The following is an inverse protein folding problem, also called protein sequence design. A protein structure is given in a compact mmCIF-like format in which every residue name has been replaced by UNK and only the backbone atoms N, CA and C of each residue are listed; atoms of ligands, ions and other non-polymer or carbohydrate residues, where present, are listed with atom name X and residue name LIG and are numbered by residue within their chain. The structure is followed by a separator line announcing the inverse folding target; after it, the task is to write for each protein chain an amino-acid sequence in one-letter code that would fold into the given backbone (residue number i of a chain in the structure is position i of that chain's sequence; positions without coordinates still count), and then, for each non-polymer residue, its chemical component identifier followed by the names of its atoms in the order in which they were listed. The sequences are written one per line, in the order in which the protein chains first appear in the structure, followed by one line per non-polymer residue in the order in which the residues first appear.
data_IF_675732427093
#
_entry.id   IF_675732427093
#
_cell.length_a   1.000
_cell.length_b   1.000
_cell.length_c   1.000
_cell.angle_alpha   90.00
_cell.angle_beta   90.00
_cell.angle_gamma   90.00
#
_symmetry.space_group_name_H-M   'P 1'
#
loop_
_entity.id
_entity.type
_entity.pdbx_description
1 polymer ?
#
# COMPACT_ATOMS: atom_id res chain seq x y z
N UNK A 1 22.55 20.91 -1.25
CA UNK A 1 24.17 20.93 -1.31
C UNK A 1 24.65 19.68 -0.98
N UNK A 2 24.72 18.96 0.14
CA UNK A 2 25.23 18.44 1.06
C UNK A 2 24.45 16.70 0.61
N UNK A 3 23.18 16.91 0.28
CA UNK A 3 22.38 15.58 -0.20
C UNK A 3 22.95 14.99 -1.67
N UNK A 4 23.15 16.46 -2.25
CA UNK A 4 23.19 15.98 -4.16
C UNK A 4 24.61 14.69 -4.07
N UNK A 5 25.73 15.46 -3.00
CA UNK A 5 27.00 15.24 -2.75
C UNK A 5 27.08 13.46 -2.59
N UNK A 6 26.28 12.89 -1.76
CA UNK A 6 26.16 11.65 -1.24
C UNK A 6 25.81 10.99 -2.05
N UNK A 7 24.64 11.29 -2.93
CA UNK A 7 23.93 10.60 -3.92
C UNK A 7 25.13 10.26 -4.77
N UNK A 8 26.16 10.81 -5.49
CA UNK A 8 27.01 11.02 -6.46
C UNK A 8 28.40 10.36 -5.80
N UNK A 9 28.66 9.87 -4.33
CA UNK A 9 29.42 9.31 -4.23
C UNK A 9 29.05 7.66 -4.23
N UNK A 10 27.69 7.60 -3.57
CA UNK A 10 26.97 6.62 -3.43
C UNK A 10 26.80 5.73 -5.05
N UNK A 11 26.18 6.48 -5.82
CA UNK A 11 26.17 6.21 -7.39
C UNK A 11 27.89 5.70 -7.83
N UNK A 12 28.71 6.42 -7.82
CA UNK A 12 30.19 6.21 -8.12
C UNK A 12 30.71 4.52 -7.42
N UNK A 13 29.98 4.22 -6.19
CA UNK A 13 30.40 3.56 -5.46
C UNK A 13 29.99 1.81 -6.48
N UNK A 14 28.61 2.17 -6.21
CA UNK A 14 27.79 1.07 -6.98
C UNK A 14 28.38 0.98 -8.66
N UNK A 15 28.71 1.79 -9.02
CA UNK A 15 29.21 1.20 -10.69
C UNK A 15 30.66 1.23 -10.73
N UNK A 16 31.39 0.77 -9.74
CA UNK A 16 32.92 0.46 -9.54
C UNK A 16 32.29 -1.30 -9.04
N UNK A 17 31.68 -1.61 -8.05
CA UNK A 17 31.13 -2.62 -7.68
C UNK A 17 30.38 -3.80 -8.71
N UNK A 18 29.56 -3.16 -9.87
CA UNK A 18 28.85 -3.60 -10.97
C UNK A 18 30.24 -4.35 -11.79
N UNK A 19 31.21 -3.15 -12.13
CA UNK A 19 32.06 -3.22 -13.03
C UNK A 19 33.46 -4.70 -12.65
N UNK A 20 33.47 -4.40 -11.28
CA UNK A 20 34.30 -5.78 -10.29
C UNK A 20 34.02 -6.78 -10.79
N UNK A 21 32.00 -7.32 -10.36
CA UNK A 21 31.48 -8.12 -10.23
C UNK A 21 31.49 -8.94 -11.69
N UNK A 22 31.34 -7.95 -12.85
CA UNK A 22 31.11 -8.62 -14.48
C UNK A 22 32.76 -9.19 -14.79
N UNK A 23 33.89 -8.52 -13.77
CA UNK A 23 35.10 -8.69 -14.05
C UNK A 23 35.44 -10.35 -13.70
N UNK A 24 34.84 -10.18 -12.47
CA UNK A 24 34.92 -11.62 -11.68
C UNK A 24 34.20 -12.53 -12.61
N UNK A 25 33.16 -12.80 -13.39
CA UNK A 25 32.12 -13.22 -14.34
C UNK A 25 33.21 -13.78 -15.53
N UNK A 26 33.99 -12.64 -15.91
CA UNK A 26 34.45 -13.13 -17.21
C UNK A 26 36.34 -13.69 -16.97
N UNK A 27 36.39 -13.97 -15.74
CA UNK A 27 37.09 -14.32 -15.62
C UNK A 27 37.15 -15.88 -15.05
N UNK A 28 35.42 -15.98 -14.63
CA UNK A 28 34.92 -17.41 -14.29
C UNK A 28 34.64 -17.78 -15.73
N UNK A 29 34.36 -17.34 -16.38
CA UNK A 29 34.02 -17.74 -17.78
C UNK A 29 35.57 -18.28 -18.50
N UNK A 30 36.52 -17.51 -18.19
CA UNK A 30 37.44 -18.27 -19.12
C UNK A 30 38.09 -18.93 -18.12
N UNK A 31 38.41 -19.11 -16.95
CA UNK A 31 38.69 -20.71 -16.23
C UNK A 31 37.97 -21.44 -16.36
N UNK A 32 36.46 -21.11 -17.20
CA UNK A 32 35.85 -22.89 -17.33
C UNK A 32 35.96 -23.69 -18.66
N UNK A 33 36.26 -22.40 -19.34
CA UNK A 33 36.56 -22.35 -20.61
C UNK A 33 38.60 -22.86 -21.17
N UNK A 34 38.88 -22.64 -20.13
CA UNK A 34 40.62 -23.92 -19.40
C UNK A 34 40.08 -24.82 -19.32
N UNK A 35 39.20 -25.37 -18.22
CA UNK A 35 38.49 -25.84 -17.56
C UNK A 35 38.43 -27.70 -18.62
N UNK A 36 37.27 -27.17 -18.84
CA UNK A 36 36.62 -28.10 -20.61
C UNK A 36 37.63 -28.05 -21.74
N UNK A 37 38.74 -26.79 -22.13
CA UNK A 37 39.69 -27.38 -22.82
C UNK A 37 40.57 -28.35 -22.03
N UNK A 38 41.72 -28.04 -20.90
CA UNK A 38 42.28 -29.50 -19.97
C UNK A 38 41.48 -30.84 -20.00
N UNK A 39 40.00 -30.78 -19.62
CA UNK A 39 39.07 -31.74 -19.48
C UNK A 39 39.00 -32.96 -21.37
N UNK A 40 39.21 -32.02 -22.09
CA UNK A 40 39.07 -32.70 -23.45
C UNK A 40 40.45 -33.21 -23.75
N UNK A 41 41.55 -32.27 -23.59
CA UNK A 41 42.51 -32.47 -24.31
C UNK A 41 43.57 -34.45 -23.16
N UNK A 42 42.82 -34.46 -21.55
CA UNK A 42 42.73 -35.56 -21.04
C UNK A 42 42.21 -36.67 -21.76
N UNK A 43 40.81 -36.30 -22.32
CA UNK A 43 40.40 -37.41 -23.13
C UNK A 43 41.05 -38.09 -24.24
N UNK A 44 41.09 -37.28 -24.80
CA UNK A 44 42.10 -37.40 -26.19
C UNK A 44 43.69 -37.97 -25.95
N UNK A 45 44.09 -37.73 -24.84
CA UNK A 45 45.31 -39.02 -24.10
C UNK A 45 44.70 -40.28 -23.72
N UNK A 46 43.99 -40.30 -23.16
CA UNK A 46 43.31 -41.78 -22.67
C UNK A 46 43.11 -42.11 -23.96
N UNK A 47 42.22 -41.69 -25.00
CA UNK A 47 41.97 -42.22 -26.15
C UNK A 47 43.20 -43.11 -26.84
N UNK A 48 44.00 -42.66 -26.84
CA UNK A 48 45.86 -42.95 -27.49
C UNK A 48 46.81 -43.71 -26.81
N UNK A 49 46.25 -44.05 -25.69
CA UNK A 49 47.17 -44.89 -24.64
C UNK A 49 47.21 -45.74 -25.31
N UNK A 50 45.81 -47.04 -25.64
CA UNK A 50 45.91 -48.29 -26.36
C UNK A 50 47.07 -48.43 -27.71
N UNK A 51 46.96 -47.19 -28.55
CA UNK A 51 47.55 -46.88 -29.42
C UNK A 51 49.12 -47.08 -28.63
N UNK A 52 50.05 -45.83 -28.26
CA UNK A 52 51.00 -45.88 -27.72
C UNK A 52 51.94 -47.21 -26.90
N UNK A 53 50.63 -48.07 -25.94
CA UNK A 53 50.91 -49.42 -25.43
C UNK A 53 51.34 -49.98 -26.21
N UNK A 54 50.63 -50.26 -27.60
CA UNK A 54 51.13 -51.31 -28.78
C UNK A 54 52.48 -50.50 -29.51
N UNK A 55 52.84 -49.28 -29.43
CA UNK A 55 54.06 -49.19 -30.03
C UNK A 55 55.49 -50.21 -29.53
N UNK A 56 55.22 -50.47 -28.05
CA UNK A 56 56.42 -51.50 -27.61
C UNK A 56 57.69 -49.97 -27.36
N UNK A 57 57.70 -48.77 -27.77
CA UNK A 57 58.36 -47.62 -27.87
C UNK A 57 58.30 -46.41 -26.20
N UNK A 58 59.52 -47.35 -25.57
CA UNK A 58 59.70 -46.69 -24.16
C UNK A 58 59.76 -45.58 -24.27
N UNK A 59 60.25 -44.51 -24.82
CA UNK A 59 60.29 -42.99 -25.10
C UNK A 59 58.95 -42.54 -25.38
N UNK A 60 58.41 -42.65 -26.01
CA UNK A 60 56.73 -42.79 -26.37
C UNK A 60 55.70 -42.76 -25.44
N UNK A 61 55.89 -44.05 -24.58
CA UNK A 61 55.28 -43.91 -23.11
C UNK A 61 55.97 -42.87 -22.10
N UNK A 62 56.96 -42.90 -21.72
CA UNK A 62 57.22 -41.70 -21.10
C UNK A 62 56.89 -40.43 -21.39
N UNK A 63 56.73 -39.98 -22.59
CA UNK A 63 56.59 -38.70 -23.09
C UNK A 63 54.80 -38.79 -23.21
N UNK A 64 53.88 -39.86 -23.01
CA UNK A 64 52.66 -39.90 -22.75
C UNK A 64 51.91 -39.76 -21.67
N UNK A 65 53.21 -40.49 -20.33
CA UNK A 65 52.92 -40.09 -18.82
C UNK A 65 52.82 -38.67 -18.47
N UNK A 66 54.09 -38.21 -18.93
CA UNK A 66 54.34 -37.03 -18.67
C UNK A 66 53.33 -35.78 -19.43
N UNK A 67 52.76 -35.84 -20.56
CA UNK A 67 51.75 -35.05 -21.02
C UNK A 67 50.28 -35.55 -20.15
N UNK A 68 49.83 -37.02 -19.69
CA UNK A 68 48.79 -37.33 -19.12
C UNK A 68 49.30 -36.47 -17.83
N UNK A 69 50.03 -36.57 -17.06
CA UNK A 69 50.04 -35.95 -15.74
C UNK A 69 50.25 -33.98 -15.41
N UNK A 70 50.62 -33.55 -16.78
CA UNK A 70 50.82 -32.25 -17.57
C UNK A 70 49.10 -31.68 -17.59
N UNK A 71 48.65 -32.14 -18.27
CA UNK A 71 47.01 -32.32 -18.11
C UNK A 71 46.36 -32.57 -16.98
N UNK A 72 46.63 -33.80 -16.42
CA UNK A 72 45.59 -33.87 -14.54
C UNK A 72 45.91 -32.47 -13.97
N UNK A 73 47.41 -31.68 -14.06
CA UNK A 73 47.82 -30.55 -13.17
C UNK A 73 46.93 -29.07 -13.80
N UNK A 74 46.92 -29.47 -15.43
CA UNK A 74 46.25 -28.53 -15.69
C UNK A 74 44.55 -28.31 -14.98
N UNK A 75 43.71 -29.84 -15.10
CA UNK A 75 42.21 -29.90 -14.62
C UNK A 75 42.46 -29.57 -13.56
N UNK A 76 43.39 -29.67 -12.20
CA UNK A 76 42.93 -29.59 -11.06
C UNK A 76 43.67 -27.79 -10.71
N UNK A 77 44.52 -27.42 -11.13
CA UNK A 77 44.24 -25.98 -11.35
C UNK A 77 43.28 -25.47 -11.77
N UNK A 78 42.47 -25.35 -12.57
CA UNK A 78 41.44 -24.72 -13.80
C UNK A 78 40.41 -25.07 -12.41
N UNK A 79 40.02 -26.36 -12.00
CA UNK A 79 39.21 -26.62 -11.07
C UNK A 79 38.98 -25.61 -9.81
N UNK A 80 40.16 -25.61 -8.94
CA UNK A 80 40.49 -24.52 -7.98
C UNK A 80 40.03 -23.10 -8.19
N UNK A 81 40.49 -22.98 -9.70
CA UNK A 81 40.19 -21.37 -10.04
C UNK A 81 38.83 -21.10 -9.86
N UNK A 82 37.86 -22.12 -10.81
CA UNK A 82 36.27 -22.00 -10.91
C UNK A 82 36.06 -21.90 -9.52
N UNK A 83 36.11 -22.87 -8.90
CA UNK A 83 35.66 -23.27 -7.77
C UNK A 83 35.54 -21.63 -6.92
N UNK A 84 37.16 -21.41 -6.49
CA UNK A 84 37.80 -19.62 -5.70
C UNK A 84 36.84 -18.72 -6.34
N UNK A 85 36.63 -18.75 -7.92
CA UNK A 85 35.87 -17.29 -8.90
C UNK A 85 34.40 -17.65 -8.34
N UNK A 86 33.84 -18.54 -8.49
CA UNK A 86 32.21 -18.73 -7.87
C UNK A 86 32.54 -18.36 -6.87
N UNK A 87 32.87 -18.95 -5.30
CA UNK A 87 32.54 -18.26 -4.29
C UNK A 87 33.08 -16.69 -3.60
N UNK A 88 34.04 -16.07 -4.97
CA UNK A 88 34.03 -14.48 -4.71
C UNK A 88 32.70 -13.75 -5.32
N UNK A 89 32.40 -14.33 -6.48
CA UNK A 89 30.88 -13.78 -6.88
C UNK A 89 29.89 -14.06 -6.33
N UNK A 90 29.67 -15.20 -5.67
CA UNK A 90 28.61 -15.42 -4.68
C UNK A 90 28.52 -14.33 -3.36
N UNK A 91 29.78 -13.92 -2.62
CA UNK A 91 30.21 -12.93 -1.56
C UNK A 91 29.66 -11.71 -2.37
N UNK A 92 30.53 -11.37 -3.20
CA UNK A 92 30.29 -10.05 -4.15
C UNK A 92 28.89 -9.59 -3.75
N UNK A 93 27.90 -10.36 -4.90
CA UNK A 93 26.95 -10.49 -5.02
C UNK A 93 25.89 -10.65 -3.65
N UNK A 94 25.92 -10.78 -2.74
CA UNK A 94 25.25 -10.96 -1.57
C UNK A 94 25.71 -9.54 -0.97
N UNK A 95 26.96 -8.88 -1.03
CA UNK A 95 27.59 -7.71 -0.55
C UNK A 95 27.06 -7.14 -1.01
N UNK A 96 26.51 -6.58 -2.64
CA UNK A 96 25.47 -5.89 -3.35
C UNK A 96 24.43 -5.56 -2.98
N UNK A 97 23.78 -6.88 -2.49
CA UNK A 97 22.28 -6.95 -2.70
C UNK A 97 21.84 -6.67 -0.83
N UNK A 98 23.13 -6.68 -0.06
CA UNK A 98 22.72 -6.49 1.09
C UNK A 98 22.74 -4.58 1.23
N UNK A 99 23.44 -3.89 0.71
CA UNK A 99 24.03 -2.71 0.23
C UNK A 99 22.55 -1.95 -0.09
N UNK A 100 21.94 -2.66 -1.35
CA UNK A 100 20.83 -2.59 -1.66
C UNK A 100 19.91 -2.04 -0.47
N UNK A 101 19.58 -3.10 0.25
CA UNK A 101 18.63 -3.14 1.15
C UNK A 101 18.52 -2.31 1.93
N UNK A 102 19.82 -1.63 2.83
CA UNK A 102 20.34 -0.92 4.06
C UNK A 102 20.20 0.30 3.09
N UNK A 103 20.15 0.76 1.80
CA UNK A 103 20.04 2.03 1.49
C UNK A 103 18.73 2.20 1.10
N UNK A 104 17.80 0.83 0.61
CA UNK A 104 16.21 1.27 0.83
C UNK A 104 15.35 1.17 1.81
N UNK A 105 15.98 0.42 3.23
CA UNK A 105 15.56 1.30 4.58
C UNK A 105 16.04 2.37 5.14
N UNK A 106 17.25 2.91 4.91
CA UNK A 106 17.29 4.37 4.99
C UNK A 106 16.49 5.08 4.73
N UNK A 107 16.31 5.01 3.08
CA UNK A 107 14.83 5.98 2.52
C UNK A 107 13.87 5.83 3.13
N UNK A 108 13.13 4.54 3.37
CA UNK A 108 12.01 4.39 4.17
C UNK A 108 11.94 4.88 5.31
N UNK A 109 12.95 4.92 6.41
CA UNK A 109 13.58 5.84 7.61
C UNK A 109 13.02 7.36 7.38
N UNK A 110 13.57 8.07 6.10
CA UNK A 110 13.69 9.25 6.18
C UNK A 110 11.94 9.39 5.97
N UNK A 111 11.17 8.42 5.08
CA UNK A 111 10.18 9.15 4.81
C UNK A 111 9.14 8.93 5.38
N UNK A 112 8.98 7.87 6.54
CA UNK A 112 8.72 7.88 7.58
C UNK A 112 8.78 8.59 8.82
N UNK A 113 9.93 9.00 9.18
CA UNK A 113 10.20 10.82 9.54
C UNK A 113 9.42 11.62 8.93
N UNK A 114 9.26 11.90 7.66
CA UNK A 114 8.57 13.11 6.78
C UNK A 114 7.37 12.99 6.82
N UNK A 115 6.71 11.63 6.74
CA UNK A 115 5.53 11.34 7.07
C UNK A 115 4.87 11.69 8.45
N UNK A 116 5.40 11.80 9.52
CA UNK A 116 5.12 11.54 10.49
C UNK A 116 5.24 13.29 10.77
N UNK A 117 6.21 13.83 10.80
CA UNK A 117 6.09 15.23 10.86
C UNK A 117 5.31 15.97 10.34
N UNK A 118 4.91 15.46 8.58
CA UNK A 118 3.58 16.17 8.26
C UNK A 118 2.11 16.20 8.65
N UNK A 119 2.07 15.05 9.53
CA UNK A 119 1.10 14.54 10.06
C UNK A 119 1.00 15.33 11.59
N UNK A 120 1.87 15.29 11.97
CA UNK A 120 2.09 16.10 13.69
C UNK A 120 2.03 17.89 13.33
N UNK A 121 3.15 18.30 12.35
CA UNK A 121 3.17 19.84 12.27
C UNK A 121 2.11 20.21 11.37
N UNK A 122 1.49 19.41 10.21
CA UNK A 122 0.63 20.01 9.01
C UNK A 122 -0.95 19.41 9.19
N UNK A 123 -1.21 18.18 9.47
CA UNK A 123 -2.16 17.99 9.16
C UNK A 123 -3.25 17.86 10.80
N UNK A 124 -2.21 17.57 11.98
CA UNK A 124 -2.80 18.63 13.00
C UNK A 124 -3.65 19.77 13.40
N UNK A 125 -2.89 20.82 13.43
CA UNK A 125 -3.43 22.11 13.02
C UNK A 125 -4.24 22.27 12.10
N UNK A 126 -4.03 21.95 10.63
CA UNK A 126 -5.14 22.19 9.75
C UNK A 126 -6.34 21.55 10.62
N UNK A 127 -6.53 20.33 10.90
CA UNK A 127 -8.05 19.47 11.29
C UNK A 127 -8.63 20.41 12.23
N UNK A 128 -7.46 21.32 13.32
CA UNK A 128 -8.36 21.93 14.60
C UNK A 128 -8.84 22.81 13.80
N UNK A 129 -8.36 23.65 13.01
CA UNK A 129 -8.68 25.07 12.06
C UNK A 129 -9.90 24.52 11.36
N UNK A 130 -10.16 23.54 10.99
CA UNK A 130 -10.93 22.68 10.43
C UNK A 130 -12.32 22.75 11.24
N UNK A 131 -12.29 22.20 12.16
CA UNK A 131 -12.97 22.01 13.43
C UNK A 131 -13.65 23.00 14.50
N UNK A 132 -13.13 23.57 14.38
CA UNK A 132 -13.55 25.32 14.50
C UNK A 132 -14.15 26.11 13.80
N UNK A 133 -13.78 26.34 12.40
CA UNK A 133 -14.86 26.33 11.14
C UNK A 133 -16.38 25.40 11.37
N UNK A 134 -16.29 24.53 11.37
CA UNK A 134 -16.89 23.40 11.01
C UNK A 134 -18.51 23.45 12.56
N UNK A 135 -17.45 23.67 13.65
CA UNK A 135 -18.33 24.08 15.10
C UNK A 135 -19.10 25.52 14.63
N UNK A 136 -18.12 26.35 14.38
CA UNK A 136 -19.03 27.98 13.99
C UNK A 136 -20.24 27.60 13.16
N UNK A 137 -20.16 26.69 12.64
CA UNK A 137 -21.13 26.25 10.78
C UNK A 137 -22.36 25.54 11.38
N UNK A 138 -22.12 24.78 12.46
CA UNK A 138 -22.84 23.97 13.25
C UNK A 138 -23.97 25.00 14.13
N UNK A 139 -23.12 25.83 15.11
CA UNK A 139 -24.17 27.07 15.97
C UNK A 139 -24.38 27.56 14.75
N UNK A 140 -24.25 28.17 14.51
CA UNK A 140 -25.45 29.15 12.97
C UNK A 140 -26.33 28.48 12.69
N UNK A 141 -26.44 26.98 12.18
CA UNK A 141 -27.47 26.07 11.79
C UNK A 141 -28.30 26.11 13.03
N UNK A 142 -28.04 25.83 14.01
CA UNK A 142 -28.64 25.72 15.69
C UNK A 142 -29.37 26.90 15.34
N UNK A 143 -29.05 27.76 15.35
CA UNK A 143 -29.55 29.36 15.46
C UNK A 143 -30.79 29.57 14.84
N UNK A 144 -30.36 29.17 13.28
CA UNK A 144 -31.40 29.33 12.19
C UNK A 144 -32.82 28.23 12.78
N UNK A 145 -32.18 27.47 12.79
CA UNK A 145 -33.08 26.31 13.61
C UNK A 145 -33.87 27.18 14.60
N UNK A 146 -33.58 27.00 15.63
CA UNK A 146 -34.27 27.93 16.84
C UNK A 146 -34.80 28.88 16.77
N UNK A 147 -34.72 29.75 15.16
CA UNK A 147 -35.13 30.91 15.12
C UNK A 147 -36.67 31.01 14.23
N UNK A 148 -36.37 29.47 13.15
CA UNK A 148 -37.90 29.33 12.48
C UNK A 148 -38.90 28.58 13.65
N UNK A 149 -38.43 27.68 14.82
CA UNK A 149 -39.09 27.20 15.30
C UNK A 149 -40.36 28.62 16.41
N UNK A 150 -39.79 29.85 15.96
CA UNK A 150 -40.74 30.75 16.58
C UNK A 150 -40.80 32.00 15.70
N UNK A 151 -41.35 31.31 14.35
CA UNK A 151 -41.50 32.53 13.21
C UNK A 151 -42.50 33.37 13.84
N UNK A 152 -42.78 34.34 13.11
CA UNK A 152 -43.96 35.38 13.33
C UNK A 152 -44.85 35.04 12.20
N UNK A 153 -46.21 34.91 12.73
CA UNK A 153 -47.48 35.13 11.04
C UNK A 153 -47.11 35.48 9.68
N UNK A 154 -47.45 34.92 8.92
CA UNK A 154 -46.82 34.81 7.49
C UNK A 154 -45.34 35.27 7.21
N UNK A 155 -44.45 34.79 7.96
CA UNK A 155 -43.03 35.19 7.65
C UNK A 155 -42.76 33.56 7.44
N UNK A 156 -41.99 33.67 5.93
CA UNK A 156 -41.63 32.14 5.54
C UNK A 156 -40.08 31.53 6.41
N UNK A 157 -39.73 30.00 6.67
CA UNK A 157 -38.77 29.65 6.93
C UNK A 157 -37.56 30.26 6.68
N UNK A 158 -36.82 30.58 7.26
CA UNK A 158 -35.03 30.25 6.33
C UNK A 158 -34.65 29.14 6.67
N UNK A 159 -34.04 28.90 5.39
CA UNK A 159 -33.21 27.46 4.95
C UNK A 159 -31.77 27.30 6.15
N UNK A 160 -31.98 25.64 6.46
CA UNK A 160 -31.13 25.32 7.26
C UNK A 160 -29.96 25.24 6.58
N UNK A 161 -29.81 24.71 5.38
CA UNK A 161 -28.68 24.29 4.51
C UNK A 161 -27.59 25.89 4.67
N UNK A 162 -26.49 25.46 5.02
CA UNK A 162 -25.63 26.69 4.98
C UNK A 162 -24.37 26.97 3.55
N UNK A 163 -24.47 25.30 2.59
CA UNK A 163 -23.85 25.23 2.08
C UNK A 163 -24.46 26.30 0.41
N UNK A 164 -23.96 26.62 -0.39
CA UNK A 164 -24.38 27.81 -1.34
C UNK A 164 -24.82 26.76 -2.52
N UNK A 165 -24.29 25.66 -2.68
CA UNK A 165 -25.04 24.77 -3.86
C UNK A 165 -25.17 23.64 -2.97
N UNK A 166 -26.82 22.50 -3.47
CA UNK A 166 -27.18 21.48 -3.24
C UNK A 166 -26.83 20.30 -3.88
N UNK A 167 -25.87 19.25 -3.65
CA UNK A 167 -24.93 18.63 -4.34
C UNK A 167 -26.16 17.47 -4.38
N UNK A 168 -27.35 17.51 -3.72
CA UNK A 168 -28.25 16.38 -4.45
C UNK A 168 -29.27 16.61 -5.06
N UNK A 169 -29.80 15.67 -5.60
CA UNK A 169 -30.94 15.62 -6.86
C UNK A 169 -32.14 15.54 -6.46
N UNK A 170 -33.39 16.23 -7.11
CA UNK A 170 -34.60 16.05 -6.37
C UNK A 170 -35.00 14.56 -7.46
N UNK A 171 -36.07 13.73 -7.13
CA UNK A 171 -36.77 12.40 -7.78
C UNK A 171 -37.63 13.88 -9.05
N UNK A 172 -37.44 13.45 -10.46
CA UNK A 172 -38.63 14.36 -11.14
C UNK A 172 -39.34 13.78 -11.02
N UNK A 173 -39.98 12.65 -10.71
CA UNK A 173 -41.55 12.21 -10.96
C UNK A 173 -41.86 10.78 -9.65
N UNK A 174 -41.90 11.18 -8.62
CA UNK A 174 -42.40 10.04 -7.52
C UNK A 174 -43.82 10.75 -7.26
N UNK A 175 -44.92 9.70 -7.08
CA UNK A 175 -45.89 9.27 -6.27
C UNK A 175 -45.50 8.09 -5.83
N UNK A 176 -45.76 8.02 -4.38
CA UNK A 176 -46.24 6.40 -3.63
C UNK A 176 -44.53 6.32 -3.69
N UNK A 177 -43.75 6.85 -2.80
CA UNK A 177 -42.37 5.80 -2.57
C UNK A 177 -42.54 5.68 -1.07
N UNK A 178 -41.92 4.96 -1.38
CA UNK A 178 -41.91 4.21 0.49
C UNK A 178 -40.19 4.57 0.61
N UNK A 179 -38.98 4.78 1.44
CA UNK A 179 -38.20 4.74 2.20
C UNK A 179 -38.39 3.81 3.63
N UNK A 180 -37.11 2.18 3.88
CA UNK A 180 -36.59 1.73 4.24
C UNK A 180 -35.90 2.77 5.21
N UNK A 181 -35.90 2.99 6.68
CA UNK A 181 -35.40 3.65 7.56
C UNK A 181 -35.35 2.84 8.63
N UNK A 182 -33.43 2.14 8.39
CA UNK A 182 -33.26 1.78 9.85
C UNK A 182 -32.88 2.63 10.91
N UNK A 183 -32.77 2.02 12.11
CA UNK A 183 -32.58 2.95 13.49
C UNK A 183 -32.54 1.84 14.54
N UNK A 184 -31.93 2.26 15.66
CA UNK A 184 -32.02 1.27 16.92
C UNK A 184 -32.56 1.71 18.24
N UNK A 185 -32.98 0.61 18.70
CA UNK A 185 -33.94 0.56 19.80
C UNK A 185 -33.33 0.06 20.96
N UNK A 186 -33.08 0.69 22.10
CA UNK A 186 -31.89 0.20 23.14
C UNK A 186 -32.89 -1.10 23.40
N UNK A 187 -32.55 -2.40 23.68
CA UNK A 187 -32.96 -3.54 24.33
C UNK A 187 -34.01 -3.66 25.61
N UNK A 188 -33.08 -2.97 26.61
CA UNK A 188 -33.77 -2.74 27.65
C UNK A 188 -34.54 -1.67 28.08
N UNK A 189 -34.50 -0.37 27.52
CA UNK A 189 -35.67 1.09 28.07
C UNK A 189 -36.16 1.03 26.41
N UNK A 190 -35.96 0.17 25.23
CA UNK A 190 -37.20 0.70 25.00
C UNK A 190 -37.20 2.07 23.66
N UNK A 191 -35.86 3.16 24.58
CA UNK A 191 -35.56 4.23 23.92
C UNK A 191 -35.22 3.85 22.46
N UNK A 192 -35.25 4.86 21.28
CA UNK A 192 -34.48 4.90 20.25
C UNK A 192 -33.04 5.42 20.43
N UNK A 193 -32.80 5.30 19.59
CA UNK A 193 -31.18 6.13 19.47
C UNK A 193 -31.14 7.36 18.90
N UNK A 194 -30.53 8.69 19.88
CA UNK A 194 -30.44 9.42 18.84
C UNK A 194 -30.10 9.83 17.72
N UNK A 195 -30.44 10.56 16.72
CA UNK A 195 -30.45 11.03 15.28
C UNK A 195 -28.43 11.01 15.18
N UNK A 196 -27.53 11.12 16.34
CA UNK A 196 -25.82 11.17 16.60
C UNK A 196 -25.69 10.11 17.17
N UNK A 197 -26.33 8.76 17.63
CA UNK A 197 -25.75 7.86 18.36
C UNK A 197 -25.25 6.67 16.84
N UNK A 198 -23.98 6.22 17.07
CA UNK A 198 -23.79 4.98 16.51
C UNK A 198 -24.16 3.83 17.14
N UNK A 199 -24.55 3.29 17.64
CA UNK A 199 -24.81 1.75 18.47
C UNK A 199 -23.98 0.82 18.28
N UNK A 200 -23.48 0.70 16.73
CA UNK A 200 -22.65 -0.28 16.02
C UNK A 200 -20.98 0.18 16.46
N UNK A 201 -20.87 1.45 16.54
CA UNK A 201 -19.47 1.81 16.85
C UNK A 201 -19.44 1.85 18.36
N UNK A 202 -19.94 1.59 19.31
CA UNK A 202 -19.74 1.88 20.75
C UNK A 202 -19.58 0.38 21.42
N UNK A 203 -18.72 0.53 21.97
CA UNK A 203 -18.77 -0.69 23.09
C UNK A 203 -19.61 -1.51 23.63
N UNK A 204 -20.92 -0.79 23.75
CA UNK A 204 -21.98 -1.21 24.25
C UNK A 204 -23.50 -1.65 22.95
N UNK A 205 -22.82 -1.52 21.72
CA UNK A 205 -23.56 -2.28 20.38
C UNK A 205 -24.37 -3.65 20.88
N UNK A 206 -24.06 -4.44 21.51
CA UNK A 206 -25.06 -5.47 22.12
C UNK A 206 -26.50 -5.05 22.89
N UNK A 207 -26.23 -3.80 23.90
CA UNK A 207 -27.43 -3.27 24.15
C UNK A 207 -28.83 -2.70 23.22
N UNK A 208 -28.28 -2.92 21.88
CA UNK A 208 -29.05 -2.15 20.78
C UNK A 208 -29.94 -3.10 20.21
N UNK A 209 -30.59 -2.96 19.43
CA UNK A 209 -31.55 -3.92 18.40
C UNK A 209 -31.99 -2.89 17.42
N UNK A 210 -31.09 -3.49 16.11
CA UNK A 210 -31.26 -2.89 14.65
C UNK A 210 -33.10 -3.22 14.30
N UNK A 211 -33.63 -2.28 14.17
CA UNK A 211 -34.94 -1.86 13.42
C UNK A 211 -35.37 -1.20 12.02
N UNK A 212 -36.15 -2.05 11.32
CA UNK A 212 -36.31 -0.84 9.95
C UNK A 212 -37.74 -1.00 9.78
N UNK A 213 -38.43 0.63 9.52
CA UNK A 213 -39.49 1.12 9.41
C UNK A 213 -39.61 1.10 7.86
N UNK A 214 -40.75 0.94 7.42
CA UNK A 214 -40.89 1.81 5.94
C UNK A 214 -41.93 2.88 6.04
N UNK A 215 -40.99 4.24 5.56
CA UNK A 215 -42.25 5.36 5.80
C UNK A 215 -42.31 5.46 4.12
N UNK A 216 -43.64 6.34 3.88
CA UNK A 216 -44.49 6.78 2.94
C UNK A 216 -43.95 8.52 2.35
N UNK A 217 -43.21 8.67 1.92
CA UNK A 217 -42.43 10.12 2.03
C UNK A 217 -43.43 11.15 1.25
N UNK A 218 -43.52 11.81 1.99
CA UNK A 218 -44.58 12.80 1.78
C UNK A 218 -43.89 13.87 1.01
N UNK A 219 -44.53 13.59 -0.34
CA UNK A 219 -44.69 14.87 -2.03
C UNK A 219 -43.97 15.96 -1.56
N UNK A 220 -43.54 16.43 -2.44
CA UNK A 220 -42.27 15.87 -2.87
C UNK A 220 -40.82 16.17 -2.58
N UNK A 221 -40.89 16.79 -1.12
CA UNK A 221 -39.34 17.05 -0.52
C UNK A 221 -38.41 16.12 -0.40
N UNK A 222 -37.94 15.09 -0.74
CA UNK A 222 -37.22 13.80 -0.43
C UNK A 222 -36.08 13.79 -1.87
N UNK A 223 -35.18 13.99 -1.87
CA UNK A 223 -33.99 14.51 -2.89
C UNK A 223 -33.85 12.51 -2.81
N UNK A 224 -33.77 12.38 -4.49
CA UNK A 224 -33.38 11.10 -5.16
C UNK A 224 -32.25 10.58 -4.61
N UNK A 225 -30.72 11.65 -4.58
CA UNK A 225 -29.49 11.58 -3.60
C UNK A 225 -29.85 12.63 -2.82
N UNK A 226 -29.48 11.95 -1.72
CA UNK A 226 -29.08 13.34 -0.24
C UNK A 226 -27.92 13.99 -0.60
N UNK A 227 -28.67 14.98 -0.12
CA UNK A 227 -27.55 16.09 -0.17
C UNK A 227 -26.29 16.35 1.25
N UNK A 228 -25.01 15.95 0.67
CA UNK A 228 -23.76 15.49 1.57
C UNK A 228 -23.26 16.87 1.94
N UNK A 229 -23.69 17.49 3.14
CA UNK A 229 -23.67 18.54 3.97
C UNK A 229 -22.14 17.84 4.26
N UNK A 230 -21.24 19.30 4.11
CA UNK A 230 -19.69 19.33 4.96
C UNK A 230 -20.22 18.76 6.14
N UNK A 231 -20.54 19.19 7.17
CA UNK A 231 -21.05 19.44 8.31
C UNK A 231 -21.79 17.88 8.90
N UNK A 232 -22.30 17.45 7.69
CA UNK A 232 -22.77 16.14 7.87
C UNK A 232 -21.72 15.13 7.49
N UNK A 233 -20.85 15.59 6.61
CA UNK A 233 -19.82 13.94 6.27
C UNK A 233 -18.03 13.77 5.96
N UNK A 234 -18.07 15.36 6.82
CA UNK A 234 -16.99 15.14 7.18
C UNK A 234 -16.65 14.66 8.93
N UNK A 235 -15.43 13.75 8.24
CA UNK A 235 -14.72 13.16 9.59
C UNK A 235 -13.44 13.37 9.85
N UNK A 236 -12.65 14.03 11.20
CA UNK A 236 -11.23 14.42 10.88
C UNK A 236 -10.72 13.46 12.16
N UNK A 237 -10.48 12.42 12.08
CA UNK A 237 -9.70 11.14 12.83
C UNK A 237 -8.19 12.20 13.77
N UNK A 238 -8.51 11.89 14.89
CA UNK A 238 -7.05 12.36 15.61
C UNK A 238 -6.39 11.35 15.13
N UNK A 239 -4.63 11.84 15.91
CA UNK A 239 -3.57 11.25 15.78
C UNK A 239 -2.93 10.51 17.04
N UNK A 240 -3.82 10.23 18.09
CA UNK A 240 -3.12 9.86 19.53
C UNK A 240 -3.93 8.75 20.10
N UNK A 241 -4.87 8.17 19.31
CA UNK A 241 -5.43 6.85 19.55
C UNK A 241 -6.38 6.33 18.31
N UNK A 242 -6.55 4.88 18.55
CA UNK A 242 -7.38 4.07 17.30
C UNK A 242 -8.48 4.94 17.32
N UNK A 243 -9.19 5.32 18.63
CA UNK A 243 -10.81 6.09 18.02
C UNK A 243 -10.99 7.08 18.17
N UNK A 244 -10.01 7.93 18.58
CA UNK A 244 -9.83 9.86 19.06
C UNK A 244 -10.59 10.18 17.39
N UNK A 245 -11.45 11.03 17.61
CA UNK A 245 -11.92 11.94 16.44
C UNK A 245 -11.98 13.50 16.70
N UNK A 246 -11.12 13.96 16.30
CA UNK A 246 -11.30 15.76 16.61
C UNK A 246 -12.58 16.06 16.02
N UNK A 247 -13.21 15.71 15.14
CA UNK A 247 -14.45 15.87 14.94
C UNK A 247 -14.97 14.74 14.49
N UNK A 248 -16.68 14.55 14.10
CA UNK A 248 -17.33 13.29 14.25
C UNK A 248 -18.59 13.98 13.13
N UNK A 249 -18.76 13.62 12.22
CA UNK A 249 -19.97 13.80 11.38
C UNK A 249 -21.13 12.63 12.24
N UNK A 250 -22.55 13.60 11.75
CA UNK A 250 -23.46 12.76 12.29
C UNK A 250 -23.99 11.77 11.45
N UNK A 251 -23.51 11.50 10.20
CA UNK A 251 -24.27 10.65 9.23
C UNK A 251 -23.34 9.64 9.37
N UNK A 252 -21.99 9.33 10.39
CA UNK A 252 -21.05 8.30 10.64
C UNK A 252 -22.10 7.36 12.04
N UNK A 253 -23.06 8.14 12.30
CA UNK A 253 -23.98 7.47 13.24
C UNK A 253 -25.43 7.08 12.40
N UNK A 254 -25.40 6.89 11.48
CA UNK A 254 -26.64 6.63 10.61
C UNK A 254 -25.91 5.33 9.91
N UNK A 255 -27.19 4.43 10.26
CA UNK A 255 -27.17 3.10 9.67
C UNK A 255 -26.96 3.08 8.28
N UNK A 256 -25.94 2.85 7.37
CA UNK A 256 -25.65 2.58 5.69
C UNK A 256 -27.43 2.40 5.38
N UNK A 257 -27.66 2.59 4.00
CA UNK A 257 -28.45 1.79 2.68
C UNK A 257 -27.91 0.72 2.70
N UNK A 258 -28.43 -0.32 2.23
CA UNK A 258 -27.63 -1.76 1.95
C UNK A 258 -28.41 -1.86 1.04
N UNK A 259 -26.71 -1.77 -0.30
CA UNK A 259 -26.88 -1.82 -2.17
C UNK A 259 -27.74 -3.49 -1.91
N UNK A 260 -27.49 -4.32 -0.93
CA UNK A 260 -28.70 -5.08 -1.50
C UNK A 260 -30.05 -5.33 -2.49
N UNK A 261 -30.60 -4.41 -2.02
CA UNK A 261 -32.04 -3.88 -2.87
C UNK A 261 -32.45 -2.92 -3.58
N UNK A 262 -31.51 -2.69 -4.41
CA UNK A 262 -31.74 -1.80 -5.40
C UNK A 262 -31.79 -2.32 -6.37
N UNK A 263 -32.52 -2.02 -6.66
CA UNK A 263 -33.35 -2.99 -8.54
C UNK A 263 -32.46 -2.52 -9.75
N UNK A 264 -32.19 -3.33 -10.69
CA UNK A 264 -31.07 -3.34 -11.57
C UNK A 264 -31.65 -2.31 -12.49
N UNK A 265 -32.21 -1.56 -12.18
CA UNK A 265 -32.30 0.06 -12.78
C UNK A 265 -31.77 0.90 -12.18
N UNK A 266 -31.56 1.06 -10.67
CA UNK A 266 -31.16 1.86 -9.95
C UNK A 266 -29.82 1.50 -10.18
N UNK A 267 -28.97 0.48 -10.47
CA UNK A 267 -27.49 0.78 -10.68
C UNK A 267 -27.36 0.79 -11.91
N UNK A 268 -27.95 1.30 -13.04
CA UNK A 268 -28.23 1.99 -14.64
C UNK A 268 -27.76 3.32 -14.18
N UNK A 269 -27.89 3.81 -13.54
CA UNK A 269 -27.99 5.21 -13.51
C UNK A 269 -26.84 6.17 -12.75
N UNK A 270 -26.08 5.04 -12.32
CA UNK A 270 -24.75 5.83 -11.59
C UNK A 270 -23.72 5.42 -12.14
#
# INVERSE_FOLDING_TARGET
MALMKRKSKEAAGSAADAADLERLRRDLDAAEAERVDAVRARQDLEERRDDVLASEDVAQLEAHEIAVAAVERRVAVAEIRCTRLAGEIETAEAEAEQARRRAAYAQAQEALAEGRRVLEQEYLPAAMALVEILNRARTLRAAIAAANEVLPDGSDPLPTMLEPVFNGQHYPEVRGLTKEEVYFVNRKTGLRAGPFDCPELHSESHKWERRTRTIDLPLPLHPAVEHRSVLEYVNLPGITGPDSYLWSAPFWGRPRFSNSDRTEEQRRVL
#
